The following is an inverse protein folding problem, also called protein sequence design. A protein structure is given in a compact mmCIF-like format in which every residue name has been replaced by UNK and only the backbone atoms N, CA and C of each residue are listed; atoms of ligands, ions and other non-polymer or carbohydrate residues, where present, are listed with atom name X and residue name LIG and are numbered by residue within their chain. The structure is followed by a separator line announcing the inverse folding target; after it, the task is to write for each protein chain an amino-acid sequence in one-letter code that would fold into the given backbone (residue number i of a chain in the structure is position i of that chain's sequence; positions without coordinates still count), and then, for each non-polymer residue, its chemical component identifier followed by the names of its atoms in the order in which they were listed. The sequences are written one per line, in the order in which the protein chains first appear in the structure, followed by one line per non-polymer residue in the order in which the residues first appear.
data_IF_426079349674
#
_entry.id   IF_426079349674
#
_cell.length_a   1.000
_cell.length_b   1.000
_cell.length_c   1.000
_cell.angle_alpha   90.00
_cell.angle_beta   90.00
_cell.angle_gamma   90.00
#
_symmetry.space_group_name_H-M   'P 1'
#
loop_
_entity.id
_entity.type
_entity.pdbx_description
1 polymer ?
#
# COMPACT_ATOMS: atom_id res chain seq x y z
N UNK A 1 15.24 -11.67 13.00
CA UNK A 1 15.59 -10.16 11.91
C UNK A 1 16.02 -9.26 12.64
N UNK A 2 16.67 -8.66 11.78
CA UNK A 2 17.44 -7.29 12.56
C UNK A 2 16.32 -6.12 11.58
N UNK A 3 15.99 -4.87 12.44
CA UNK A 3 15.68 -3.99 12.66
C UNK A 3 15.50 -3.16 10.85
N UNK A 4 16.73 -3.57 10.14
CA UNK A 4 17.32 -3.00 8.68
C UNK A 4 16.68 -4.24 8.38
N UNK A 5 16.41 -5.42 8.19
CA UNK A 5 15.72 -6.06 7.32
C UNK A 5 14.43 -6.43 7.11
N UNK A 6 13.77 -6.13 8.50
CA UNK A 6 11.93 -5.90 8.33
C UNK A 6 12.25 -4.63 7.26
N UNK A 7 12.99 -3.04 7.62
CA UNK A 7 12.50 -2.71 6.88
C UNK A 7 13.40 -2.40 5.28
N UNK A 8 13.60 -3.23 4.85
CA UNK A 8 14.34 -3.59 3.44
C UNK A 8 13.21 -4.54 2.69
N UNK A 9 12.29 -5.12 3.38
CA UNK A 9 11.27 -6.44 3.11
C UNK A 9 10.13 -5.44 2.96
N UNK A 10 9.44 -4.65 3.81
CA UNK A 10 8.58 -3.64 3.96
C UNK A 10 8.83 -2.26 2.64
N UNK A 11 9.77 -2.10 2.43
CA UNK A 11 10.42 -1.11 0.96
C UNK A 11 9.85 -2.51 -0.34
N UNK A 12 10.33 -3.88 -0.39
CA UNK A 12 10.06 -4.10 -1.66
C UNK A 12 9.01 -4.75 -1.64
N UNK A 13 8.51 -4.67 -0.66
CA UNK A 13 6.48 -4.95 -0.63
C UNK A 13 5.82 -3.70 -1.43
N UNK A 14 6.40 -2.51 -0.80
CA UNK A 14 5.66 -1.44 -1.01
C UNK A 14 5.70 -0.96 -2.81
N UNK A 15 7.31 -1.55 -3.31
CA UNK A 15 8.13 -0.86 -4.70
C UNK A 15 6.91 -2.49 -5.40
N UNK A 16 6.93 -4.06 -4.89
CA UNK A 16 6.45 -4.74 -5.42
C UNK A 16 4.76 -4.26 -6.10
N UNK A 17 4.18 -4.09 -4.88
CA UNK A 17 2.47 -3.12 -5.33
C UNK A 17 2.55 -1.99 -5.61
N UNK A 18 3.43 -1.46 -6.23
CA UNK A 18 3.75 -0.06 -6.26
C UNK A 18 2.43 0.88 -7.04
N UNK A 19 2.07 -0.01 -8.38
CA UNK A 19 0.97 0.68 -8.96
C UNK A 19 -0.57 0.25 -8.74
N UNK A 20 -0.86 -0.82 -7.71
CA UNK A 20 -2.05 -0.71 -7.31
C UNK A 20 -1.98 -0.37 -5.68
N UNK A 21 -1.19 0.45 -5.05
CA UNK A 21 -0.90 1.51 -4.19
C UNK A 21 -0.93 2.70 -4.63
N UNK A 22 -0.28 3.02 -5.50
CA UNK A 22 -0.87 4.39 -6.75
C UNK A 22 -1.88 4.39 -6.37
N UNK A 23 -2.80 3.30 -7.15
CA UNK A 23 -4.38 3.43 -7.37
C UNK A 23 -5.23 3.97 -6.00
N UNK A 24 -4.52 3.08 -5.10
CA UNK A 24 -5.55 3.12 -3.80
C UNK A 24 -5.04 4.56 -2.97
N UNK A 25 -4.06 5.46 -3.15
CA UNK A 25 -3.29 6.51 -2.92
C UNK A 25 -4.62 8.00 -3.35
N UNK A 26 -4.42 7.21 -5.02
CA UNK A 26 -6.07 8.54 -5.86
C UNK A 26 -7.19 8.49 -5.49
N UNK A 27 -7.58 7.57 -4.33
CA UNK A 27 -8.92 7.29 -3.84
C UNK A 27 -9.54 6.34 -4.43
N UNK A 28 -9.37 5.08 -5.36
CA UNK A 28 -9.92 3.59 -5.33
C UNK A 28 -10.11 3.08 -4.38
N UNK A 29 -10.50 2.31 -4.48
CA UNK A 29 -11.32 1.21 -3.11
C UNK A 29 -10.06 0.02 -3.50
N UNK A 30 -9.07 0.01 -2.16
CA UNK A 30 -8.54 -1.38 -2.10
C UNK A 30 -9.12 -2.68 -2.91
N UNK A 31 -9.80 -3.14 -2.37
CA UNK A 31 -11.02 -4.02 -2.87
C UNK A 31 -10.76 -4.37 -4.06
N UNK A 32 -11.00 -3.43 -5.13
CA UNK A 32 -10.85 -3.51 -6.88
C UNK A 32 -9.22 -4.34 -7.53
N UNK A 33 -8.38 -3.88 -6.33
CA UNK A 33 -6.64 -4.08 -6.94
C UNK A 33 -6.04 -5.53 -6.00
N UNK A 34 -6.65 -5.70 -4.30
CA UNK A 34 -6.44 -7.02 -3.63
C UNK A 34 -7.10 -7.34 -2.95
N UNK A 35 -6.83 -8.71 -3.02
CA UNK A 35 -7.85 -9.69 -2.59
C UNK A 35 -8.01 -10.07 -0.63
N UNK A 36 -9.26 -10.25 0.12
CA UNK A 36 -9.08 -10.00 1.41
C UNK A 36 -8.05 -10.63 2.04
N UNK A 37 -7.17 -11.77 1.42
CA UNK A 37 -5.98 -12.26 2.29
C UNK A 37 -4.79 -10.96 2.29
N UNK A 38 -4.54 -10.38 0.83
CA UNK A 38 -4.27 -9.45 0.54
C UNK A 38 -4.28 -8.26 1.26
N UNK A 39 -5.05 -7.84 1.17
CA UNK A 39 -5.46 -6.85 2.18
C UNK A 39 -5.54 -6.98 3.77
N UNK A 40 -5.78 -8.21 4.27
CA UNK A 40 -5.02 -8.53 5.70
C UNK A 40 -3.50 -8.69 5.46
N UNK A 41 -3.02 -9.16 5.00
CA UNK A 41 -1.41 -9.23 4.82
C UNK A 41 -1.11 -8.21 4.99
N UNK A 42 -1.42 -6.83 4.18
CA UNK A 42 -0.98 -5.85 3.69
C UNK A 42 -1.18 -4.66 4.62
N UNK A 43 -2.28 -5.28 5.51
CA UNK A 43 -3.08 -4.06 6.98
C UNK A 43 -1.76 -4.70 8.11
N UNK A 44 -1.50 -5.77 8.00
CA UNK A 44 -0.30 -6.44 9.73
C UNK A 44 0.84 -5.87 8.95
N UNK A 45 1.10 -5.81 7.96
CA UNK A 45 2.59 -5.18 7.63
C UNK A 45 2.54 -3.99 7.83
N UNK A 46 1.77 -2.93 7.99
CA UNK A 46 1.50 -1.49 8.19
C UNK A 46 1.63 -0.95 6.77
N UNK A 47 1.42 -1.75 5.34
CA UNK A 47 1.30 -0.95 4.39
C UNK A 47 -0.20 -0.30 3.85
N UNK A 48 -1.30 -0.99 4.76
CA UNK A 48 -2.66 -0.41 4.57
C UNK A 48 -2.96 -0.22 6.17
N UNK A 49 -3.63 0.91 6.40
CA UNK A 49 -4.22 1.59 7.52
C UNK A 49 -5.58 0.86 7.15
N UNK A 50 -6.45 0.92 8.47
CA UNK A 50 -8.31 1.30 8.40
C UNK A 50 -8.27 2.71 8.93
N UNK A 51 -9.30 3.25 8.09
CA UNK A 51 -9.87 4.50 8.49
C UNK A 51 -11.24 4.55 8.59
N UNK A 52 -11.83 4.94 9.48
CA UNK A 52 -13.38 4.48 10.11
C UNK A 52 -13.92 6.27 9.44
N UNK A 53 -14.58 6.08 8.58
CA UNK A 53 -15.38 7.28 7.84
C UNK A 53 -17.04 6.86 8.38
N UNK A 54 -17.45 8.09 8.38
CA UNK A 54 -18.97 7.70 8.16
C UNK A 54 -19.78 6.90 7.38
N UNK A 55 -20.50 6.17 7.93
CA UNK A 55 -20.96 4.59 7.29
C UNK A 55 -19.91 3.99 6.68
N UNK A 56 -18.65 3.52 7.46
CA UNK A 56 -17.78 2.42 7.23
C UNK A 56 -16.49 2.56 7.48
N UNK A 57 -15.75 1.63 6.85
CA UNK A 57 -14.51 1.50 7.10
C UNK A 57 -14.06 1.18 5.59
N UNK A 58 -12.64 2.16 5.40
CA UNK A 58 -12.11 2.20 4.25
C UNK A 58 -10.39 1.96 4.49
N UNK A 59 -9.82 1.31 3.68
CA UNK A 59 -8.59 1.03 3.59
C UNK A 59 -7.34 2.29 2.84
N UNK A 60 -6.66 2.77 3.20
CA UNK A 60 -5.70 3.89 2.99
C UNK A 60 -3.96 3.43 2.72
N UNK A 61 -3.37 4.01 2.48
CA UNK A 61 -1.56 3.78 2.60
C UNK A 61 -1.53 4.92 4.03
N UNK A 62 -0.79 3.74 4.82
CA UNK A 62 0.26 4.34 5.80
C UNK A 62 1.16 5.53 5.09
N UNK A 63 1.09 6.43 6.51
CA UNK A 63 1.96 7.70 5.81
C UNK A 63 3.61 6.84 5.79
N UNK A 64 3.95 6.10 6.15
CA UNK A 64 5.34 5.11 5.64
C UNK A 64 5.24 4.50 4.55
N UNK A 65 4.07 4.03 3.93
CA UNK A 65 3.97 3.43 2.51
C UNK A 65 4.11 4.67 1.31
N UNK A 66 3.19 5.61 1.83
CA UNK A 66 3.34 6.85 0.61
C UNK A 66 4.62 7.81 0.81
N UNK A 67 5.42 7.67 2.00
CA UNK A 67 6.46 8.47 2.00
C UNK A 67 7.62 7.48 0.86
N UNK A 68 7.45 5.83 1.01
CA UNK A 68 8.59 5.13 0.47
C UNK A 68 7.49 4.92 -0.92
N UNK A 69 6.61 4.97 -1.50
CA UNK A 69 5.68 5.70 -2.65
C UNK A 69 5.92 6.60 -3.30
N UNK A 70 6.19 7.56 -3.22
CA UNK A 70 6.50 8.58 -3.56
C UNK A 70 7.96 8.71 -4.02
N UNK A 71 8.94 7.76 -2.99
CA UNK A 71 10.49 8.13 -3.68
C UNK A 71 10.57 6.82 -4.39
N UNK A 72 9.98 5.93 -5.15
CA UNK A 72 9.83 5.30 -5.80
C UNK A 72 9.53 5.91 -7.56
N UNK A 73 8.78 7.13 -7.75
CA UNK A 73 8.78 8.13 -8.59
C UNK A 73 7.22 7.54 -9.45
N UNK A 74 6.76 8.45 -10.08
CA UNK A 74 5.39 8.12 -10.37
C UNK A 74 5.33 7.05 -11.11
N UNK A 75 4.15 7.00 -11.48
CA UNK A 75 3.52 5.55 -12.06
C UNK A 75 4.79 4.98 -13.21
N UNK A 76 4.97 3.59 -12.92
CA UNK A 76 5.31 3.18 -14.24
C UNK A 76 4.73 3.91 -15.34
N UNK A 77 5.14 4.32 -16.20
CA UNK A 77 4.87 4.58 -17.52
C UNK A 77 4.92 3.65 -18.77
N UNK A 78 3.27 3.28 -19.39
CA UNK A 78 2.44 2.54 -20.08
C UNK A 78 3.30 0.74 -19.56
N UNK A 79 2.58 -0.20 -19.38
CA UNK A 79 1.70 -1.01 -19.83
C UNK A 79 0.19 -1.11 -19.74
N UNK A 80 -0.74 -0.50 -20.82
CA UNK A 80 -1.62 -1.10 -20.98
C UNK A 80 -0.95 -2.73 -22.46
#
# INVERSE_FOLDING_TARGET
MSSFEVEQSFRNIVRFYSTELYMISDGYKASRFFSDPQRRKLRKIGVLEKVYVPRGCRLRLSDKAKSVLSGIGSMPDGRI
#
